data_IF_348862987211
#
_entry.id   IF_348862987211
#
_cell.length_a   1.000
_cell.length_b   1.000
_cell.length_c   1.000
_cell.angle_alpha   90.00
_cell.angle_beta   90.00
_cell.angle_gamma   90.00
#
_symmetry.space_group_name_H-M   'P 1'
#
loop_
_entity.id
_entity.type
_entity.pdbx_description
1 polymer ?
#
# COMPACT_ATOMS: atom_id res chain seq x y z
N UNK A 1 5.28 10.55 11.71
CA UNK A 1 6.39 9.49 10.64
C UNK A 1 6.75 8.47 11.97
N UNK A 2 6.52 7.21 11.39
CA UNK A 2 7.39 6.23 11.95
C UNK A 2 8.89 5.92 11.01
N UNK A 3 10.06 6.32 11.29
CA UNK A 3 11.36 6.16 10.47
C UNK A 3 11.27 4.98 9.82
N UNK A 4 11.47 4.44 9.18
CA UNK A 4 11.63 2.96 8.87
C UNK A 4 13.00 2.76 8.46
N UNK A 5 13.51 3.79 8.33
CA UNK A 5 14.72 3.48 8.20
C UNK A 5 16.28 3.80 9.50
N UNK A 6 15.32 4.07 10.72
CA UNK A 6 15.35 3.44 12.30
C UNK A 6 16.01 2.42 12.85
N UNK A 7 17.16 1.86 12.45
CA UNK A 7 17.88 0.35 12.74
C UNK A 7 17.53 0.31 14.23
N UNK A 8 17.28 0.96 15.43
CA UNK A 8 16.22 0.94 16.08
C UNK A 8 15.36 0.02 16.41
N UNK A 9 14.58 0.35 15.36
CA UNK A 9 12.91 -0.18 15.27
C UNK A 9 12.81 -1.55 14.33
N UNK A 10 13.88 -2.08 13.55
CA UNK A 10 14.27 -3.13 13.38
C UNK A 10 13.57 -4.45 14.29
N UNK A 11 12.79 -5.31 13.81
CA UNK A 11 11.85 -6.51 14.47
C UNK A 11 10.45 -6.24 15.20
N UNK A 12 10.07 -4.56 15.09
CA UNK A 12 9.11 -4.03 15.07
C UNK A 12 7.86 -4.75 14.67
N UNK A 13 6.51 -5.12 14.92
CA UNK A 13 5.97 -5.63 14.14
C UNK A 13 4.80 -5.09 14.13
N UNK A 14 4.23 -4.99 12.88
CA UNK A 14 2.57 -4.13 12.98
C UNK A 14 1.23 -4.92 13.64
N UNK A 15 0.92 -4.45 14.31
CA UNK A 15 -0.60 -5.18 15.12
C UNK A 15 -0.98 -5.79 13.99
N UNK A 16 -1.53 -6.93 13.98
CA UNK A 16 -2.39 -7.64 13.61
C UNK A 16 -3.70 -7.38 12.95
N UNK A 17 -4.44 -6.74 13.90
CA UNK A 17 -5.65 -5.99 13.55
C UNK A 17 -5.63 -4.96 12.48
N UNK A 18 -4.45 -4.20 12.06
CA UNK A 18 -4.19 -3.38 11.36
C UNK A 18 -4.21 -3.73 9.75
N UNK A 19 -3.85 -5.08 9.40
CA UNK A 19 -3.46 -6.22 8.42
C UNK A 19 -4.77 -6.52 8.12
N UNK A 20 -5.62 -6.64 9.00
CA UNK A 20 -6.51 -7.78 8.84
C UNK A 20 -7.85 -6.44 8.10
N UNK A 21 -7.79 -5.54 9.07
CA UNK A 21 -8.93 -4.43 8.39
C UNK A 21 -8.88 -4.00 7.42
N UNK A 22 -7.11 -3.85 6.94
CA UNK A 22 -6.95 -3.17 5.65
C UNK A 22 -6.92 -4.44 4.77
N UNK A 23 -6.83 -5.94 4.73
CA UNK A 23 -7.51 -6.63 3.69
C UNK A 23 -8.81 -6.82 3.51
N UNK A 24 -9.75 -6.66 4.54
CA UNK A 24 -11.00 -6.58 4.38
C UNK A 24 -11.68 -5.76 2.74
N UNK A 25 -11.12 -4.39 3.63
CA UNK A 25 -11.48 -3.71 2.49
C UNK A 25 -10.59 -3.82 1.28
N UNK A 26 -9.96 -4.19 1.12
CA UNK A 26 -9.24 -4.26 -0.09
C UNK A 26 -9.72 -5.79 -0.63
N UNK A 27 -9.73 -6.76 -0.01
CA UNK A 27 -10.52 -8.07 -0.61
C UNK A 27 -12.24 -7.13 -1.14
N UNK A 28 -13.15 -6.39 -0.87
CA UNK A 28 -14.39 -6.28 -1.34
C UNK A 28 -13.58 -5.54 -2.91
N UNK A 29 -12.81 -4.62 -2.61
CA UNK A 29 -12.34 -3.79 -3.83
C UNK A 29 -11.27 -4.47 -4.51
N UNK A 30 -11.22 -5.68 -4.92
CA UNK A 30 -9.98 -6.11 -5.51
C UNK A 30 -9.81 -5.99 -6.93
N UNK A 31 -11.54 -6.14 -7.58
CA UNK A 31 -11.42 -6.95 -8.80
C UNK A 31 -11.59 -5.43 -9.61
N UNK A 32 -11.28 -3.89 -8.40
CA UNK A 32 -11.48 -2.67 -9.27
C UNK A 32 -10.34 -1.75 -8.90
N UNK A 33 -9.51 -2.04 -8.54
CA UNK A 33 -7.85 -1.39 -7.63
C UNK A 33 -6.61 -2.25 -8.35
N UNK A 34 -6.00 -1.51 -8.53
CA UNK A 34 -4.07 -1.55 -8.77
C UNK A 34 -3.58 -1.36 -7.36
N UNK A 35 -2.84 -2.41 -6.51
CA UNK A 35 -2.69 -2.28 -5.30
C UNK A 35 -1.25 -1.24 -5.53
N UNK A 36 -0.76 -0.35 -4.84
CA UNK A 36 0.52 0.12 -4.81
C UNK A 36 0.91 0.41 -3.45
N UNK A 37 1.88 1.17 -3.07
CA UNK A 37 2.93 1.47 -1.69
C UNK A 37 2.95 0.35 -1.22
N UNK A 38 3.05 0.56 0.11
CA UNK A 38 3.94 -0.34 0.91
C UNK A 38 2.65 -1.86 0.92
N UNK A 39 1.39 -1.74 0.55
CA UNK A 39 0.23 -2.81 0.47
C UNK A 39 0.84 -3.98 -0.52
N UNK A 40 1.47 -3.07 -1.95
CA UNK A 40 1.88 -3.39 -2.95
C UNK A 40 2.98 -4.92 -2.55
N UNK A 41 4.17 -3.94 -2.05
CA UNK A 41 5.40 -4.82 -1.59
C UNK A 41 4.88 -6.28 -0.98
N UNK A 42 4.09 -5.75 0.10
CA UNK A 42 3.22 -7.18 0.84
C UNK A 42 2.93 -8.31 0.18
N UNK A 43 1.99 -7.68 -0.69
CA UNK A 43 1.27 -9.17 -1.75
C UNK A 43 2.51 -9.23 -2.32
N UNK A 44 3.26 -8.65 -3.25
CA UNK A 44 4.86 -9.62 -3.50
C UNK A 44 5.39 -10.00 -2.55
N UNK A 45 5.31 -9.97 -1.38
CA UNK A 45 6.28 -10.71 -0.37
C UNK A 45 5.63 -12.30 -0.32
N UNK A 46 6.70 -13.48 -0.09
CA UNK A 46 5.98 -14.81 0.61
C UNK A 46 4.58 -14.58 1.31
N UNK A 47 3.91 -15.75 1.10
CA UNK A 47 2.79 -16.22 1.45
C UNK A 47 3.10 -16.28 3.05
N UNK A 48 2.19 -15.60 3.70
CA UNK A 48 2.00 -15.81 5.26
C UNK A 48 3.72 -15.60 6.24
N UNK A 49 4.74 -14.37 5.67
CA UNK A 49 5.70 -13.31 6.21
C UNK A 49 5.47 -13.22 7.46
N UNK A 50 5.80 -12.31 8.02
CA UNK A 50 5.66 -11.27 9.33
C UNK A 50 5.80 -9.78 9.15
N UNK A 51 4.82 -9.36 9.54
CA UNK A 51 4.63 -8.06 8.90
C UNK A 51 5.22 -6.73 9.96
N UNK A 52 7.28 -6.92 9.69
CA UNK A 52 7.61 -6.06 9.96
C UNK A 52 7.22 -4.81 9.38
N UNK A 53 7.46 -3.30 10.59
CA UNK A 53 7.40 -2.21 10.35
C UNK A 53 8.33 -1.26 9.30
N UNK A 54 9.99 -2.37 8.93
CA UNK A 54 10.81 -1.65 8.27
C UNK A 54 10.33 -1.84 6.91
N UNK A 55 10.12 -3.79 6.64
CA UNK A 55 9.68 -3.90 5.26
C UNK A 55 8.64 -3.43 4.60
N UNK A 56 7.34 -3.41 5.32
CA UNK A 56 6.22 -3.06 4.60
C UNK A 56 5.77 -1.65 5.75
N UNK A 57 5.45 -0.51 5.01
CA UNK A 57 4.52 0.49 5.29
C UNK A 57 3.18 -0.03 5.43
N UNK A 58 2.12 -0.33 6.24
CA UNK A 58 1.12 -0.51 6.47
C UNK A 58 0.25 1.02 6.93
N UNK A 59 0.36 2.07 6.92
CA UNK A 59 -0.21 3.07 7.28
C UNK A 59 -1.57 3.78 6.88
N UNK A 60 -1.19 3.55 5.41
CA UNK A 60 -1.65 4.12 4.52
C UNK A 60 -2.15 3.19 3.69
N UNK A 61 -2.88 2.95 2.78
CA UNK A 61 -3.40 1.91 1.76
C UNK A 61 -3.66 2.97 0.10
N UNK A 62 -2.25 2.62 -0.36
CA UNK A 62 -2.08 3.79 -1.64
C UNK A 62 -3.07 2.33 -3.27
N UNK A 63 -3.97 3.13 -3.27
CA UNK A 63 -4.90 2.35 -4.91
C UNK A 63 -4.30 3.45 -6.05
N UNK A 64 -4.43 2.71 -7.19
CA UNK A 64 -4.93 2.81 -8.38
C UNK A 64 -5.80 2.54 -8.65
N UNK A 65 -6.92 3.31 -9.13
CA UNK A 65 -8.26 2.78 -9.97
C UNK A 65 -8.26 3.41 -11.36
N UNK A 66 -8.94 2.95 -12.45
CA UNK A 66 -9.46 3.28 -13.92
C UNK A 66 -10.46 4.04 -13.22
N UNK A 67 -10.65 4.70 -14.66
CA UNK A 67 -11.34 5.90 -14.68
C UNK A 67 -13.15 4.92 -14.56
N UNK A 68 -12.95 3.79 -15.69
CA UNK A 68 -14.65 3.47 -16.00
C UNK A 68 -14.92 3.06 -14.23
N UNK A 69 -14.06 2.56 -13.45
CA UNK A 69 -14.01 1.68 -12.17
C UNK A 69 -14.19 3.03 -10.68
N UNK A 70 -13.91 4.21 -11.15
CA UNK A 70 -13.93 5.30 -10.22
C UNK A 70 -15.17 5.44 -9.34
N UNK A 71 -16.76 5.45 -10.00
CA UNK A 71 -17.63 6.12 -9.65
C UNK A 71 -18.23 4.47 -8.62
N UNK A 72 -18.06 3.27 -8.75
CA UNK A 72 -18.04 2.12 -8.23
C UNK A 72 -17.18 2.07 -6.63
N UNK A 73 -16.08 2.22 -7.18
CA UNK A 73 -15.00 2.19 -6.19
C UNK A 73 -15.48 3.20 -5.20
N UNK A 74 -15.72 4.65 -5.47
CA UNK A 74 -16.18 5.48 -4.60
C UNK A 74 -17.87 5.29 -3.53
N UNK A 75 -18.48 4.66 -4.66
CA UNK A 75 -19.76 4.07 -4.24
C UNK A 75 -19.86 2.94 -2.59
N UNK A 76 -18.65 1.93 -3.12
CA UNK A 76 -18.46 0.87 -2.41
C UNK A 76 -17.64 1.29 -1.47
N UNK A 77 -16.63 1.96 -1.01
CA UNK A 77 -16.19 3.00 -0.11
C UNK A 77 -17.29 3.84 0.84
N UNK A 78 -18.28 4.45 0.39
CA UNK A 78 -19.49 5.33 0.94
C UNK A 78 -19.96 4.09 2.02
N UNK A 79 -20.20 3.10 1.15
CA UNK A 79 -21.05 2.05 1.59
C UNK A 79 -20.70 1.13 2.89
N UNK A 80 -19.35 0.72 2.87
CA UNK A 80 -18.38 0.66 3.59
C UNK A 80 -17.97 1.78 4.56
N UNK A 81 -18.62 2.90 4.81
CA UNK A 81 -18.43 3.72 6.13
C UNK A 81 -17.25 4.35 5.20
N UNK A 82 -16.75 4.61 4.61
CA UNK A 82 -15.28 5.61 4.58
C UNK A 82 -16.14 7.18 3.72
N UNK A 83 -15.14 8.35 4.08
CA UNK A 83 -15.88 9.18 4.36
C UNK A 83 -14.21 9.85 3.53
N UNK A 84 -14.30 10.78 2.74
CA UNK A 84 -13.62 11.61 1.96
C UNK A 84 -13.26 12.68 2.58
N UNK A 85 -12.09 12.79 2.77
CA UNK A 85 -11.24 14.01 3.28
C UNK A 85 -9.89 14.53 2.41
N UNK A 86 -10.69 16.22 2.76
CA UNK A 86 -9.19 16.23 2.00
C UNK A 86 -8.14 16.51 2.37
N UNK A 87 -7.27 16.78 1.80
CA UNK A 87 -5.91 17.11 2.07
C UNK A 87 -5.37 18.43 1.38
N UNK A 88 -3.91 18.82 1.36
CA UNK A 88 -3.24 20.14 0.79
C UNK A 88 -2.99 19.18 -0.37
N UNK A 89 -3.10 17.81 -0.81
CA UNK A 89 -2.47 17.37 -2.51
C UNK A 89 -4.20 17.53 -3.06
N UNK A 90 -5.06 17.64 -3.08
CA UNK A 90 -6.67 17.68 -3.85
C UNK A 90 -6.04 19.26 -4.44
N UNK A 91 -5.48 20.36 -4.02
CA UNK A 91 -5.24 21.92 -4.94
C UNK A 91 -3.51 21.66 -5.76
N UNK A 92 -2.83 20.24 -5.65
CA UNK A 92 -1.79 20.42 -6.18
C UNK A 92 -2.09 19.86 -7.74
N UNK A 93 -1.81 20.58 -9.03
CA UNK A 93 -1.35 19.89 -10.45
C UNK A 93 -0.42 18.88 -9.64
N UNK A 94 -1.48 17.95 -10.23
CA UNK A 94 -0.61 16.48 -10.00
C UNK A 94 -1.43 15.75 -11.58
N UNK A 95 -1.21 14.67 -12.27
CA UNK A 95 -0.90 14.31 -13.53
C UNK A 95 -2.60 13.08 -12.78
N UNK A 96 -2.16 12.69 -11.75
CA UNK A 96 -3.60 11.57 -11.49
C UNK A 96 -4.91 12.64 -10.51
N UNK A 97 -6.34 12.32 -10.55
CA UNK A 97 -6.95 13.02 -9.37
C UNK A 97 -6.81 12.10 -8.30
N UNK A 98 -5.88 12.63 -7.11
CA UNK A 98 -5.84 12.01 -5.92
C UNK A 98 -7.01 12.54 -5.33
N UNK A 99 -7.70 11.69 -4.50
CA UNK A 99 -8.33 11.49 -3.41
C UNK A 99 -8.22 10.64 -2.26
N UNK A 100 -8.63 11.11 -1.00
CA UNK A 100 -8.18 10.97 0.56
C UNK A 100 -9.27 10.24 1.04
N UNK A 101 -9.59 9.20 1.24
CA UNK A 101 -10.91 8.10 1.90
C UNK A 101 -10.73 8.18 3.29
N UNK A 102 -10.98 8.11 4.54
CA UNK A 102 -10.82 7.94 6.02
C UNK A 102 -12.03 6.93 6.75
N UNK A 103 -11.53 5.79 7.16
CA UNK A 103 -12.72 5.29 8.22
C UNK A 103 -12.02 4.90 9.83
N UNK A 104 -12.89 5.83 10.40
CA UNK A 104 -12.30 4.63 12.07
C UNK A 104 -12.90 3.85 12.49
N UNK A 105 -12.32 2.94 12.82
CA UNK A 105 -13.11 1.81 13.38
C UNK A 105 -12.69 1.35 14.86
N UNK A 106 -14.03 1.20 15.59
CA UNK A 106 -13.77 0.83 17.02
C UNK A 106 -13.03 -0.47 17.18
N UNK A 107 -12.20 -0.50 17.87
CA UNK A 107 -11.52 -1.66 18.03
C UNK A 107 -11.82 -2.06 20.57
N UNK A 108 -11.21 -3.49 20.26
CA UNK A 108 -11.25 -3.79 21.70
C UNK A 108 -10.67 -3.26 22.47
N UNK A 109 -11.87 -2.29 24.02
CA UNK A 109 -11.05 -1.67 24.62
C UNK A 109 -11.51 0.58 24.45
N UNK A 110 -12.23 0.53 23.45
CA UNK A 110 -12.54 1.66 23.20
C UNK A 110 -11.08 2.27 22.68
N UNK A 111 -10.59 1.68 21.87
CA UNK A 111 -9.48 2.02 21.30
C UNK A 111 -10.10 2.54 19.87
N UNK A 112 -9.51 3.45 19.06
CA UNK A 112 -10.17 3.80 17.86
C UNK A 112 -8.55 3.18 16.86
N UNK A 113 -9.02 2.61 15.51
CA UNK A 113 -8.08 2.85 14.73
C UNK A 113 -8.58 3.49 13.55
N UNK A 114 -8.02 4.45 12.66
CA UNK A 114 -8.75 4.68 11.48
C UNK A 114 -7.98 4.24 10.16
N UNK A 115 -8.34 3.75 9.21
CA UNK A 115 -8.22 3.20 8.16
C UNK A 115 -7.81 4.36 6.61
N UNK A 116 -7.04 4.46 6.20
CA UNK A 116 -6.43 5.44 5.19
C UNK A 116 -6.39 5.14 3.74
N UNK A 117 -7.45 5.39 2.96
CA UNK A 117 -6.68 5.06 1.76
C UNK A 117 -6.59 6.15 0.76
N UNK A 118 -5.74 6.46 0.12
CA UNK A 118 -5.02 6.97 -0.80
C UNK A 118 -5.33 6.27 -2.34
N UNK A 119 -6.29 6.88 -2.65
CA UNK A 119 -6.87 7.02 -4.21
C UNK A 119 -6.30 8.00 -5.94
N UNK A 120 -5.55 6.96 -6.62
CA UNK A 120 -4.96 7.56 -7.33
C UNK A 120 -5.80 7.05 -8.61
N UNK A 121 -6.56 7.88 -9.82
CA UNK A 121 -7.15 7.98 -10.65
C UNK A 121 -5.78 8.11 -11.89
N UNK A 122 -5.93 6.70 -12.59
CA UNK A 122 -5.08 6.31 -13.97
C UNK A 122 -4.99 5.40 -14.77
N UNK A 123 -5.89 5.15 -16.13
CA UNK A 123 -6.26 4.36 -17.11
C UNK A 123 -4.95 3.25 -17.08
N UNK A 124 -3.70 4.15 -17.68
CA UNK A 124 -2.47 2.92 -18.24
C UNK A 124 -1.16 2.80 -17.02
N UNK A 125 -1.28 1.73 -16.32
CA UNK A 125 -0.32 1.46 -15.84
C UNK A 125 -0.41 -0.41 -15.90
N UNK A 126 1.17 -0.47 -16.09
CA UNK A 126 1.24 -2.04 -15.82
C UNK A 126 1.59 -2.75 -14.82
N UNK A 127 0.74 -3.94 -14.98
CA UNK A 127 0.32 -4.77 -13.27
C UNK A 127 0.86 -5.85 -13.86
N UNK A 128 0.94 -6.33 -12.28
CA UNK A 128 1.28 -7.98 -12.26
C UNK A 128 0.27 -9.18 -11.22
N UNK A 129 -0.34 -10.03 -11.50
CA UNK A 129 -0.75 -10.84 -10.29
C UNK A 129 0.04 -11.17 -9.49
N UNK A 130 0.33 -11.21 -7.83
CA UNK A 130 0.60 -11.34 -6.90
C UNK A 130 -0.19 -11.28 -5.55
N UNK A 131 -0.22 -12.60 -5.09
CA UNK A 131 -1.15 -13.17 -4.02
C UNK A 131 -2.58 -13.26 -4.14
N UNK A 132 -2.87 -12.92 -5.07
CA UNK A 132 -4.08 -12.85 -5.95
C UNK A 132 -5.06 -11.72 -5.91
N UNK A 133 -4.36 -10.70 -5.98
CA UNK A 133 -4.25 -9.38 -6.57
C UNK A 133 -3.40 -8.82 -7.45
N UNK A 134 -4.29 -7.58 -8.53
CA UNK A 134 -3.31 -6.91 -9.08
C UNK A 134 -2.65 -5.76 -8.48
N UNK A 135 -1.42 -6.02 -8.26
CA UNK A 135 -0.61 -5.09 -8.11
C UNK A 135 -0.19 -4.17 -9.12
N UNK A 136 0.83 -2.99 -8.79
CA UNK A 136 1.79 -2.46 -9.89
C UNK A 136 2.92 -3.19 -9.74
N UNK A 137 3.61 -2.77 -11.50
CA UNK A 137 4.61 -3.88 -11.53
C UNK A 137 6.13 -3.59 -10.63
N UNK A 138 6.48 -3.95 -10.55
CA UNK A 138 7.73 -3.71 -9.63
C UNK A 138 8.18 -2.43 -10.09
N UNK A 139 9.38 -2.65 -11.23
CA UNK A 139 9.94 -1.34 -11.35
C UNK A 139 8.98 0.27 -12.04
N UNK A 140 7.92 -0.47 -12.49
CA UNK A 140 6.58 1.06 -12.24
C UNK A 140 6.63 1.43 -10.93
N UNK A 141 6.41 0.67 -9.68
CA UNK A 141 6.47 0.95 -8.52
C UNK A 141 7.33 1.47 -7.86
N UNK A 142 8.60 1.17 -8.14
CA UNK A 142 10.24 2.05 -7.61
C UNK A 142 10.09 3.34 -8.25
N UNK A 143 9.14 3.55 -9.05
CA UNK A 143 9.38 5.44 -10.01
C UNK A 143 8.62 6.31 -9.18
N UNK A 144 7.40 5.68 -8.30
CA UNK A 144 6.58 5.94 -7.97
C UNK A 144 7.28 6.72 -6.28
N UNK A 145 7.92 6.33 -6.29
CA UNK A 145 9.07 6.84 -4.30
C UNK A 145 9.69 7.88 -4.60
N UNK A 146 9.20 8.69 -4.05
CA UNK A 146 9.98 10.57 -4.20
C UNK A 146 8.74 11.57 -5.10
N UNK A 147 7.99 11.06 -5.43
CA UNK A 147 6.99 11.45 -6.21
C UNK A 147 5.38 11.22 -5.13
N UNK A 148 4.98 9.87 -5.44
CA UNK A 148 3.51 9.82 -4.86
C UNK A 148 3.82 8.85 -3.13
N UNK A 149 5.07 8.40 -3.30
CA UNK A 149 4.98 7.17 -2.29
C UNK A 149 6.33 8.25 -0.80
N UNK A 150 6.04 8.47 -0.12
CA UNK A 150 6.97 8.89 1.00
C UNK A 150 8.25 8.64 1.17
N UNK A 151 8.11 7.48 1.05
CA UNK A 151 9.90 6.63 1.72
C UNK A 151 10.44 5.54 0.81
N UNK A 152 11.18 6.02 0.10
CA UNK A 152 12.09 5.59 -1.18
C UNK A 152 13.46 4.52 -0.12
N UNK A 153 13.38 4.59 1.12
CA UNK A 153 14.08 4.31 2.01
C UNK A 153 13.87 3.12 2.69
N UNK A 154 12.33 2.25 2.34
CA UNK A 154 11.55 1.22 3.17
C UNK A 154 12.67 -0.06 2.89
N UNK A 155 12.74 -0.67 3.59
CA UNK A 155 13.78 -2.38 3.09
C UNK A 155 13.09 -3.14 2.00
N UNK A 156 11.93 -3.50 1.98
CA UNK A 156 11.15 -3.73 0.90
C UNK A 156 11.74 -3.18 -0.88
N UNK A 157 11.72 -1.55 -0.75
CA UNK A 157 12.06 -0.69 -1.57
C UNK A 157 13.59 -0.91 -1.96
N UNK A 158 14.12 -0.91 -0.90
CA UNK A 158 15.91 -1.38 -1.39
C UNK A 158 16.36 -2.60 -1.37
N UNK A 159 15.74 -3.69 -1.04
CA UNK A 159 15.90 -4.52 -1.51
C UNK A 159 15.41 -4.98 -3.19
N UNK A 160 13.97 -4.43 -3.05
CA UNK A 160 13.36 -4.91 -4.64
C UNK A 160 14.61 -3.92 -5.59
N UNK A 161 14.79 -3.22 -5.51
CA UNK A 161 15.75 -2.20 -6.14
C UNK A 161 17.07 -2.88 -6.76
N UNK A 162 18.00 -3.65 -5.95
CA UNK A 162 19.09 -4.25 -5.43
C UNK A 162 18.65 -5.95 -6.31
N UNK A 163 17.72 -6.24 -6.26
CA UNK A 163 17.22 -7.74 -6.93
C UNK A 163 16.86 -7.29 -8.49
N UNK A 164 16.27 -6.11 -9.02
CA UNK A 164 16.01 -5.73 -10.45
C UNK A 164 17.46 -5.57 -11.01
N UNK A 165 18.68 -4.53 -10.33
CA UNK A 165 19.47 -4.37 -10.98
C UNK A 165 20.30 -5.52 -11.37
N UNK A 166 20.33 -6.71 -10.86
CA UNK A 166 20.93 -7.89 -11.42
C UNK A 166 19.95 -8.80 -11.54
N UNK A 167 18.75 -8.09 -12.54
CA UNK A 167 17.84 -8.79 -13.32
C UNK A 167 17.17 -10.27 -12.76
N UNK A 168 16.76 -10.38 -11.34
CA UNK A 168 16.29 -10.90 -10.36
C UNK A 168 15.02 -9.92 -10.43
N UNK A 169 14.01 -10.76 -10.49
CA UNK A 169 12.37 -10.82 -10.12
C UNK A 169 12.67 -10.71 -8.81
N UNK A 170 11.76 -9.55 -8.23
CA UNK A 170 11.31 -9.57 -6.55
C UNK A 170 10.22 -10.16 -5.99
N UNK A 171 9.59 -10.38 -6.88
CA UNK A 171 8.08 -11.35 -6.62
C UNK A 171 8.59 -12.51 -5.81
N UNK A 172 7.47 -12.97 -4.48
CA UNK A 172 7.87 -14.25 -3.92
C UNK A 172 9.65 -13.89 -3.26
N UNK A 173 10.08 -13.11 -3.24
CA UNK A 173 11.82 -12.96 -2.67
C UNK A 173 11.68 -12.70 -1.16
N UNK A 174 12.61 -13.32 -0.46
CA UNK A 174 12.23 -13.85 0.84
C UNK A 174 12.98 -11.91 1.16
N UNK A 175 13.66 -11.57 0.47
CA UNK A 175 14.49 -10.40 1.18
C UNK A 175 13.68 -9.67 1.28
N UNK A 176 12.32 -9.43 0.58
CA UNK A 176 11.32 -8.32 0.89
C UNK A 176 10.74 -8.22 2.05
N UNK A 177 10.58 -9.28 2.86
CA UNK A 177 10.05 -9.31 3.92
C UNK A 177 10.84 -9.73 4.96
N UNK A 178 11.82 -10.25 4.87
CA UNK A 178 13.51 -10.52 5.82
C UNK A 178 13.77 -9.72 7.02
N UNK A 179 13.68 -9.96 8.15
CA UNK A 179 14.60 -9.49 8.82
C UNK A 179 16.21 -8.69 9.02
N UNK A 180 16.70 -7.69 8.62
CA UNK A 180 17.99 -7.51 8.24
C UNK A 180 18.97 -8.20 9.35
N UNK A 181 19.82 -8.56 9.00
CA UNK A 181 21.01 -9.69 10.08
C UNK A 181 22.43 -8.80 10.16
#
# INVERSE_FOLDING_TARGET
>A
MGAPHNIKRYGEVWPEFRIWLGLEILNILKDKIIISGGWAWHFMSEKGHTEYKHAHDHKDIDVFVKKENVADVVIILQQEGFQKVWTRYDHLPSEENFRRYEKTVELENDKFHRITIDFFERDELETIEANGFTVVRPDILLSFYRNIHSSDKCWAVMAAKDLLQKGIDPVGHPLLSKMPT
#
